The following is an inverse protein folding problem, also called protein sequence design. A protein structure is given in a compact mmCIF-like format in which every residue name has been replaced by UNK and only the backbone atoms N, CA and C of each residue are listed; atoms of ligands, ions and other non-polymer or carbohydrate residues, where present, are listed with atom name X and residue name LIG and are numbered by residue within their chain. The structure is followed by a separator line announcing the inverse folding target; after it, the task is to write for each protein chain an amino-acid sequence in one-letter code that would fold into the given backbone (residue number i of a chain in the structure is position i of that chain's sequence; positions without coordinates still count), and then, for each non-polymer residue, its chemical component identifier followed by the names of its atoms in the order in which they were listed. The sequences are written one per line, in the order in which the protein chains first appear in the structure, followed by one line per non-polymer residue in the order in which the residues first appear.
data_IF_258689116696
#
_entry.id   IF_258689116696
#
_cell.length_a   1.000
_cell.length_b   1.000
_cell.length_c   1.000
_cell.angle_alpha   90.00
_cell.angle_beta   90.00
_cell.angle_gamma   90.00
#
_symmetry.space_group_name_H-M   'P 1'
#
loop_
_entity.id
_entity.type
_entity.pdbx_description
1 polymer ?
#
# COMPACT_ATOMS: atom_id res chain seq x y z
N UNK A 1 68.41 8.47 9.54
CA UNK A 1 66.70 8.37 9.92
C UNK A 1 66.28 9.34 9.59
N UNK A 2 65.31 9.68 8.62
CA UNK A 2 64.21 10.48 8.55
C UNK A 2 62.72 10.02 8.36
N UNK A 3 62.05 10.54 8.87
CA UNK A 3 60.60 10.17 9.16
C UNK A 3 59.54 11.04 8.23
N UNK A 4 58.83 9.69 7.54
CA UNK A 4 57.82 10.60 6.37
C UNK A 4 56.34 10.79 7.09
N UNK A 5 55.97 12.29 7.23
CA UNK A 5 54.48 12.36 7.04
C UNK A 5 53.77 11.53 6.25
N UNK A 6 52.87 10.70 6.75
CA UNK A 6 51.68 10.55 5.45
C UNK A 6 50.81 11.84 5.93
N UNK A 7 50.27 12.54 5.08
CA UNK A 7 48.89 13.18 5.18
C UNK A 7 47.57 12.46 5.05
N UNK A 8 47.08 12.56 5.80
CA UNK A 8 45.35 12.18 6.03
C UNK A 8 44.54 12.50 4.78
N UNK A 9 44.26 11.43 3.99
CA UNK A 9 43.21 11.97 2.83
C UNK A 9 41.95 11.88 3.97
N UNK A 10 41.22 13.01 3.59
CA UNK A 10 39.52 13.26 3.73
C UNK A 10 38.74 12.31 2.77
N UNK A 11 38.11 11.16 3.33
CA UNK A 11 37.08 10.61 2.30
C UNK A 11 36.24 11.58 2.77
N UNK A 12 35.94 12.39 1.84
CA UNK A 12 34.56 13.04 1.15
C UNK A 12 33.29 12.10 1.14
N UNK A 13 32.77 11.97 2.22
CA UNK A 13 31.17 11.19 2.37
C UNK A 13 30.17 11.78 1.38
N UNK A 14 29.82 11.48 0.32
CA UNK A 14 28.46 11.38 -0.71
C UNK A 14 27.60 11.71 -0.02
N UNK A 15 26.87 12.16 1.02
CA UNK A 15 25.24 12.65 1.67
C UNK A 15 24.58 12.61 0.16
N UNK A 16 24.12 10.84 0.21
CA UNK A 16 22.84 10.87 -0.82
C UNK A 16 22.26 11.64 -0.55
N UNK A 17 21.66 12.94 -0.87
CA UNK A 17 20.25 13.61 -0.78
C UNK A 17 19.23 12.59 -0.51
N UNK A 18 18.48 12.26 0.63
CA UNK A 18 17.09 11.76 0.83
C UNK A 18 16.34 12.83 0.19
N UNK A 19 15.82 12.51 -1.30
CA UNK A 19 14.75 12.73 -2.11
C UNK A 19 13.58 12.56 -1.26
N UNK A 20 12.72 13.66 -0.73
CA UNK A 20 11.58 13.38 0.16
C UNK A 20 10.76 13.03 -0.83
N UNK A 21 10.38 11.12 -0.79
CA UNK A 21 9.54 10.66 -1.21
C UNK A 21 8.11 11.40 -2.04
N UNK A 22 7.43 11.44 -2.77
CA UNK A 22 6.04 12.18 -2.98
C UNK A 22 5.53 11.85 -1.96
N UNK A 23 4.53 13.12 -2.06
CA UNK A 23 3.53 13.32 -0.88
C UNK A 23 2.66 12.32 -0.36
N UNK A 24 2.33 12.00 0.76
CA UNK A 24 1.58 10.66 0.53
C UNK A 24 0.99 10.71 2.48
N UNK A 25 -0.37 11.33 2.29
CA UNK A 25 -1.11 10.87 3.43
C UNK A 25 -1.26 9.84 3.82
N UNK A 26 -0.56 9.77 4.94
CA UNK A 26 -0.36 8.60 6.03
C UNK A 26 -1.49 8.10 7.27
N UNK A 27 -2.44 9.22 7.32
CA UNK A 27 -3.84 9.37 8.20
C UNK A 27 -4.27 8.08 7.82
N UNK A 28 -4.76 7.11 8.72
CA UNK A 28 -5.51 5.86 8.51
C UNK A 28 -6.79 6.21 8.38
N UNK A 29 -7.96 5.67 7.17
CA UNK A 29 -9.30 5.89 6.41
C UNK A 29 -9.64 5.26 7.02
N UNK A 30 -9.23 4.03 7.42
CA UNK A 30 -10.17 2.90 7.91
C UNK A 30 -8.75 1.32 7.85
N UNK A 31 -9.13 0.65 8.84
CA UNK A 31 -8.27 -0.33 9.25
C UNK A 31 -9.66 -1.56 9.59
N UNK A 32 -8.33 -2.98 9.14
CA UNK A 32 -9.19 -4.29 9.32
C UNK A 32 -7.68 -5.15 9.30
N UNK A 33 -8.39 -6.09 10.78
CA UNK A 33 -7.57 -7.43 10.65
C UNK A 33 -7.66 -8.25 10.03
N UNK A 34 -6.69 -9.07 9.72
CA UNK A 34 -6.82 -10.40 8.81
C UNK A 34 -6.88 -11.78 9.65
N UNK A 35 -7.54 -12.51 9.44
CA UNK A 35 -7.51 -13.84 9.85
C UNK A 35 -6.28 -14.39 10.83
N UNK A 36 -5.29 -14.21 10.03
CA UNK A 36 -3.91 -14.15 10.41
C UNK A 36 -3.38 -12.81 11.88
N UNK A 37 -4.18 -12.15 12.37
CA UNK A 37 -4.23 -11.51 13.43
C UNK A 37 -2.99 -10.03 12.65
N UNK A 38 -3.17 -9.88 11.08
CA UNK A 38 -1.94 -8.81 10.59
C UNK A 38 -3.09 -7.68 10.76
N UNK A 39 -2.90 -6.62 11.05
CA UNK A 39 -3.44 -5.44 11.27
C UNK A 39 -3.13 -4.55 9.78
N UNK A 40 -4.11 -4.38 9.05
CA UNK A 40 -3.66 -4.33 7.92
C UNK A 40 -4.76 -2.70 7.61
N UNK A 41 -4.40 -2.03 7.65
CA UNK A 41 -4.36 -0.25 7.35
C UNK A 41 -4.59 0.27 6.27
N UNK A 42 -5.65 0.69 5.96
CA UNK A 42 -6.07 1.56 4.95
C UNK A 42 -5.80 2.61 4.72
N UNK A 43 -4.88 3.35 4.53
CA UNK A 43 -4.80 5.10 4.75
C UNK A 43 -5.05 5.85 3.39
N UNK A 44 -5.20 7.33 3.72
CA UNK A 44 -5.98 8.43 2.58
C UNK A 44 -5.01 8.28 1.73
N UNK A 45 -3.56 8.25 1.34
CA UNK A 45 -2.83 7.82 0.26
C UNK A 45 -2.76 9.59 -0.39
N UNK A 46 -2.41 9.02 -1.86
CA UNK A 46 -2.18 9.89 -2.72
C UNK A 46 -2.44 9.84 -4.15
N UNK A 47 -2.47 9.92 -5.38
CA UNK A 47 -2.39 9.42 -6.79
C UNK A 47 -2.38 8.21 -6.76
N UNK A 48 -1.45 7.96 -6.49
CA UNK A 48 -0.61 6.71 -6.83
C UNK A 48 -0.86 5.60 -5.92
N UNK A 49 -0.98 5.79 -4.52
CA UNK A 49 -1.46 3.95 -3.79
C UNK A 49 -2.61 4.82 -2.70
N UNK A 50 -3.28 3.78 -2.01
CA UNK A 50 -3.83 4.23 -0.86
C UNK A 50 -5.50 4.72 -1.16
N UNK A 51 -6.42 5.62 -0.47
CA UNK A 51 -7.84 5.52 -0.73
C UNK A 51 -7.75 6.83 -2.36
N UNK A 52 -7.08 6.84 -1.67
CA UNK A 52 -7.18 8.46 -2.73
C UNK A 52 -7.16 8.13 -4.58
N UNK A 53 -5.99 7.00 -4.43
CA UNK A 53 -5.52 6.20 -5.74
C UNK A 53 -6.93 5.22 -6.14
N UNK A 54 -7.46 4.37 -5.30
CA UNK A 54 -8.25 3.61 -5.89
C UNK A 54 -9.57 4.07 -6.02
N UNK A 55 -10.68 4.82 -4.75
CA UNK A 55 -11.37 5.96 -4.81
C UNK A 55 -11.97 6.54 -5.83
N UNK A 56 -10.67 7.18 -6.59
CA UNK A 56 -11.16 8.20 -7.73
C UNK A 56 -10.51 7.07 -8.98
N UNK A 57 -9.45 6.26 -9.08
CA UNK A 57 -9.32 5.83 -10.50
C UNK A 57 -10.44 4.44 -10.27
N UNK A 58 -10.46 3.59 -9.63
CA UNK A 58 -11.25 2.42 -9.61
C UNK A 58 -12.86 2.69 -8.92
N UNK A 59 -13.16 3.73 -8.71
CA UNK A 59 -14.52 3.78 -7.87
C UNK A 59 -14.79 2.74 -6.54
N UNK A 60 -13.66 2.74 -5.93
CA UNK A 60 -14.13 1.54 -4.40
C UNK A 60 -14.56 3.14 -3.53
N UNK A 61 -15.49 3.46 -3.17
CA UNK A 61 -15.35 4.16 -1.94
C UNK A 61 -16.41 3.98 -0.77
N UNK A 62 -16.33 2.74 -0.46
CA UNK A 62 -16.63 2.20 1.04
C UNK A 62 -16.14 1.46 1.78
N UNK A 63 -15.17 1.75 2.96
CA UNK A 63 -14.15 0.91 3.64
C UNK A 63 -14.98 0.03 4.24
N UNK A 64 -15.96 -0.53 4.10
CA UNK A 64 -16.74 -2.02 3.76
C UNK A 64 -16.46 -2.91 2.71
N UNK A 65 -16.12 -2.40 1.72
CA UNK A 65 -15.86 -3.25 0.28
C UNK A 65 -14.14 -3.71 0.88
N UNK A 66 -12.95 -2.88 0.99
CA UNK A 66 -11.99 -3.20 1.50
C UNK A 66 -11.58 -3.88 3.17
N UNK A 67 -12.64 -3.96 3.91
CA UNK A 67 -12.63 -4.48 5.23
C UNK A 67 -12.90 -5.98 4.88
N UNK A 68 -13.71 -6.15 4.13
CA UNK A 68 -14.77 -7.58 3.75
C UNK A 68 -14.14 -8.46 2.70
N UNK A 69 -12.86 -8.14 2.38
CA UNK A 69 -11.89 -8.44 1.14
C UNK A 69 -10.73 -8.74 2.52
N UNK A 70 -10.28 -7.88 3.34
CA UNK A 70 -9.07 -8.47 4.25
C UNK A 70 -9.87 -8.95 4.98
N UNK A 71 -10.82 -9.32 5.62
CA UNK A 71 -11.44 -10.34 6.48
C UNK A 71 -11.19 -11.85 5.66
N UNK A 72 -10.99 -11.61 4.80
CA UNK A 72 -10.97 -13.17 3.83
C UNK A 72 -9.55 -14.13 4.08
N UNK A 73 -9.23 -14.97 3.51
CA UNK A 73 -7.61 -15.20 3.60
C UNK A 73 -6.93 -14.37 2.33
N UNK A 74 -5.74 -14.51 2.61
CA UNK A 74 -4.53 -14.40 1.72
C UNK A 74 -4.91 -14.85 0.85
N UNK A 75 -4.84 -14.49 -0.68
CA UNK A 75 -5.45 -15.61 -2.05
C UNK A 75 -4.26 -15.56 -2.45
N UNK A 76 -2.77 -14.46 -2.48
CA UNK A 76 -1.88 -14.51 -3.19
C UNK A 76 -1.37 -14.22 -2.58
N UNK A 77 0.05 -14.64 -2.26
CA UNK A 77 1.17 -14.13 -1.75
C UNK A 77 2.76 -13.74 -2.41
N UNK A 78 3.36 -12.39 -2.19
CA UNK A 78 4.55 -12.65 -2.66
C UNK A 78 5.23 -11.72 -2.32
N UNK A 79 6.15 -11.97 -1.50
CA UNK A 79 7.08 -11.09 -0.41
C UNK A 79 6.29 -10.51 0.44
N UNK A 80 6.37 -9.67 0.24
CA UNK A 80 5.31 -8.52 1.67
C UNK A 80 4.12 -7.71 0.66
N UNK A 81 3.77 -8.19 -0.39
CA UNK A 81 2.49 -8.41 -0.89
C UNK A 81 2.04 -9.26 -0.93
N UNK A 82 0.55 -9.10 -0.62
CA UNK A 82 -1.21 -9.84 0.09
C UNK A 82 -2.02 -9.10 -0.97
N UNK A 83 -2.27 -10.26 -1.65
CA UNK A 83 -3.77 -9.94 -2.65
C UNK A 83 -4.97 -10.81 -1.58
N UNK A 84 -6.12 -10.00 -1.49
CA UNK A 84 -6.79 -10.66 -0.99
C UNK A 84 -7.87 -10.20 -1.62
N UNK A 85 -8.98 -11.08 -1.85
CA UNK A 85 -10.23 -11.25 -3.04
C UNK A 85 -11.59 -11.67 -2.52
N UNK A 86 -12.04 -10.45 -2.72
CA UNK A 86 -13.53 -9.99 -2.17
C UNK A 86 -14.79 -10.67 -3.13
N UNK A 87 -15.79 -10.08 -3.35
CA UNK A 87 -17.20 -10.43 -4.25
C UNK A 87 -18.41 -9.62 -3.29
N UNK A 88 -18.50 -8.83 -4.55
CA UNK A 88 -19.65 -8.11 -4.04
C UNK A 88 -21.08 -8.48 -5.17
N UNK A 89 -21.78 -8.40 -4.65
CA UNK A 89 -23.04 -9.06 -4.65
C UNK A 89 -24.26 -7.79 -4.35
N UNK A 90 -24.95 -7.87 -5.87
CA UNK A 90 -26.23 -7.01 -5.70
C UNK A 90 -27.53 -7.67 -6.44
N UNK A 91 -28.55 -8.62 -5.85
CA UNK A 91 -29.30 -9.10 -6.69
C UNK A 91 -28.84 -10.49 -7.45
N UNK A 92 -28.51 -10.56 -8.81
CA UNK A 92 -28.02 -11.34 -9.76
C UNK A 92 -26.80 -10.55 -10.49
N UNK A 93 -26.21 -9.79 -9.94
CA UNK A 93 -24.90 -8.82 -10.15
C UNK A 93 -23.75 -9.15 -9.42
N UNK A 94 -22.56 -9.26 -9.66
CA UNK A 94 -21.58 -10.34 -9.12
C UNK A 94 -20.34 -9.22 -9.67
N UNK A 95 -19.37 -8.89 -9.16
CA UNK A 95 -17.84 -8.24 -9.39
C UNK A 95 -17.10 -8.92 -8.24
N UNK A 96 -15.93 -9.41 -8.86
CA UNK A 96 -15.10 -9.45 -8.01
C UNK A 96 -14.04 -8.30 -7.63
N UNK A 97 -13.48 -8.33 -6.61
CA UNK A 97 -12.81 -7.01 -5.88
C UNK A 97 -11.59 -8.28 -5.57
N UNK A 98 -10.37 -7.06 -6.22
CA UNK A 98 -9.00 -7.44 -5.52
C UNK A 98 -8.45 -6.15 -4.61
N UNK A 99 -8.09 -6.41 -3.68
CA UNK A 99 -7.79 -5.55 -2.94
C UNK A 99 -5.85 -6.07 -2.40
N UNK A 100 -5.04 -5.18 -3.06
CA UNK A 100 -3.68 -5.63 -2.76
C UNK A 100 -2.92 -4.77 -1.75
N UNK A 101 -2.63 -5.39 -0.83
CA UNK A 101 -1.61 -4.96 0.26
C UNK A 101 -0.26 -4.92 0.73
N UNK A 102 0.57 -3.92 0.91
CA UNK A 102 2.19 -4.24 1.26
C UNK A 102 1.90 -3.84 2.42
N UNK A 103 2.25 -5.55 2.57
CA UNK A 103 2.56 -5.67 4.29
C UNK A 103 4.41 -5.34 4.44
N UNK A 104 4.66 -4.16 3.95
CA UNK A 104 6.41 -4.31 4.46
C UNK A 104 6.15 -2.43 4.79
N UNK A 105 7.15 -2.73 5.56
CA UNK A 105 7.55 -1.03 5.85
C UNK A 105 7.53 0.36 4.48
N UNK A 106 8.14 -0.80 3.31
CA UNK A 106 8.16 0.19 2.04
C UNK A 106 7.88 -0.50 1.08
N UNK A 107 7.48 0.19 -0.03
CA UNK A 107 7.04 -0.17 -1.04
C UNK A 107 8.22 -0.79 -2.01
N UNK A 108 8.32 -1.76 -3.10
CA UNK A 108 8.71 -2.66 -3.68
C UNK A 108 9.87 -1.64 -4.34
N UNK A 109 9.70 -0.48 -5.02
CA UNK A 109 10.38 0.31 -5.41
C UNK A 109 11.31 1.49 -4.16
N UNK A 110 11.11 1.12 -3.49
CA UNK A 110 11.30 2.10 -2.38
C UNK A 110 10.75 3.15 -1.84
N UNK A 111 9.86 3.97 -3.36
CA UNK A 111 9.95 5.19 -3.15
C UNK A 111 8.68 5.68 -1.95
N UNK A 112 7.60 5.08 -1.30
CA UNK A 112 7.02 4.82 -0.26
C UNK A 112 7.68 4.26 0.96
N UNK A 113 7.56 5.16 2.15
CA UNK A 113 8.31 4.70 3.17
C UNK A 113 7.28 4.87 4.66
N UNK A 114 6.59 3.99 5.63
CA UNK A 114 5.81 4.20 6.38
C UNK A 114 6.34 4.78 7.59
N UNK A 115 7.39 4.64 7.85
CA UNK A 115 8.05 4.72 8.96
C UNK A 115 8.62 3.31 9.97
N UNK A 116 9.44 3.69 10.72
CA UNK A 116 9.91 2.79 11.63
C UNK A 116 8.47 1.78 12.45
N UNK A 117 8.91 0.97 12.06
CA UNK A 117 7.34 -0.04 12.91
C UNK A 117 5.96 -0.02 12.28
N UNK A 118 6.02 0.38 11.07
CA UNK A 118 4.90 0.26 10.56
C UNK A 118 4.44 0.34 8.82
N UNK A 119 3.98 -0.52 8.88
CA UNK A 119 3.62 -0.62 7.19
C UNK A 119 2.57 -0.07 6.40
N UNK A 120 2.82 -0.28 5.19
CA UNK A 120 2.50 0.69 3.97
C UNK A 120 0.59 0.24 4.37
N UNK A 121 0.22 -1.03 4.04
CA UNK A 121 -1.07 -1.58 4.13
C UNK A 121 -1.69 -1.22 2.71
N UNK A 122 -2.83 -1.07 2.58
CA UNK A 122 -3.33 -0.96 1.40
C UNK A 122 -3.63 -0.26 0.27
N UNK A 123 -2.29 -0.63 -0.94
CA UNK A 123 -2.20 0.27 -1.96
C UNK A 123 -3.09 0.59 -2.84
N UNK A 124 -3.69 -0.35 -3.98
CA UNK A 124 -4.67 -0.25 -4.01
C UNK A 124 -6.07 -1.32 -3.97
N UNK A 125 -7.37 -1.38 -4.72
CA UNK A 125 -8.09 -1.83 -4.63
C UNK A 125 -9.10 -1.67 -5.90
N UNK A 126 -9.70 -2.62 -6.66
CA UNK A 126 -10.34 -2.80 -8.18
C UNK A 126 -11.10 -4.15 -8.06
N UNK A 127 -11.97 -3.97 -9.07
CA UNK A 127 -12.56 -4.83 -9.94
C UNK A 127 -12.51 -5.55 -10.72
N UNK A 128 -12.32 -6.83 -10.86
CA UNK A 128 -11.80 -7.48 -11.93
C UNK A 128 -12.32 -7.14 -13.26
N UNK A 129 -12.14 -7.44 -14.58
CA UNK A 129 -12.45 -7.47 -15.66
C UNK A 129 -13.08 -6.14 -16.32
N UNK A 130 -12.79 -4.93 -15.26
CA UNK A 130 -13.33 -3.69 -15.42
C UNK A 130 -12.81 -2.54 -14.74
N UNK A 131 -12.27 -1.27 -15.41
CA UNK A 131 -11.67 0.48 -15.14
C UNK A 131 -11.58 0.83 -13.86
N UNK A 132 -13.34 0.70 -13.82
CA UNK A 132 -14.05 1.42 -12.91
C UNK A 132 -15.20 0.28 -12.11
N UNK A 133 -15.20 -0.10 -10.81
CA UNK A 133 -15.98 -0.53 -10.39
C UNK A 133 -17.30 0.01 -10.71
N UNK A 134 -18.38 -0.95 -10.43
CA UNK A 134 -19.65 -0.07 -11.00
C UNK A 134 -20.29 0.71 -9.68
N UNK A 135 -21.05 1.88 -9.80
CA UNK A 135 -21.92 2.35 -8.93
C UNK A 135 -22.18 1.61 -7.94
N UNK A 136 -23.59 0.89 -8.20
CA UNK A 136 -24.34 -0.05 -7.19
C UNK A 136 -23.14 -1.13 -6.13
N UNK A 137 -21.67 -0.91 -6.59
CA UNK A 137 -21.09 -1.77 -5.05
C UNK A 137 -20.14 -0.68 -3.54
N UNK A 138 -20.86 0.78 -4.38
CA UNK A 138 -20.93 1.83 -3.08
C UNK A 138 -21.99 1.84 -2.41
N UNK A 139 -23.11 1.46 -2.70
CA UNK A 139 -24.52 1.34 -2.13
C UNK A 139 -24.74 0.00 -1.11
#
# INVERSE_FOLDING_TARGET
MAAAVAGLALVGGSVTNASAGPYWNKKTKCEQTDPEGRVIPTRYGNGDLGWNHFSGKHNIKKCRIINAAVAGKVDKKSGGRLEYYGVARHQTRLVDIVVIVQYARRTADGEYDAGKGKKIGVITAYCKGVNKCPSWVNE
#
